data_IF_511047936776
#
_entry.id   IF_511047936776
#
_cell.length_a   1.000
_cell.length_b   1.000
_cell.length_c   1.000
_cell.angle_alpha   90.00
_cell.angle_beta   90.00
_cell.angle_gamma   90.00
#
_symmetry.space_group_name_H-M   'P 1'
#
loop_
_entity.id
_entity.type
_entity.pdbx_description
1 polymer ?
#
# COMPACT_ATOMS: atom_id res chain seq x y z
N UNK A 1 7.19 -13.50 -10.33
CA UNK A 1 6.23 -13.47 -9.43
C UNK A 1 7.05 -12.85 -8.14
N UNK A 2 6.67 -11.37 -7.68
CA UNK A 2 7.17 -10.73 -6.01
C UNK A 2 6.44 -11.27 -4.62
N UNK A 3 7.21 -11.49 -3.97
CA UNK A 3 6.50 -11.68 -2.22
C UNK A 3 7.36 -10.46 -1.83
N UNK A 4 6.37 -10.17 -1.27
CA UNK A 4 7.01 -9.05 -0.18
C UNK A 4 5.73 -9.26 1.19
N UNK A 5 7.22 -9.23 2.42
CA UNK A 5 6.50 -9.36 3.84
C UNK A 5 6.40 -7.29 4.42
N UNK A 6 5.38 -7.54 4.49
CA UNK A 6 5.08 -5.88 5.39
C UNK A 6 5.52 -5.73 6.78
N UNK A 7 6.53 -5.11 6.57
CA UNK A 7 7.10 -4.78 8.05
C UNK A 7 7.50 -2.91 7.90
N UNK A 8 7.48 -2.46 9.32
CA UNK A 8 7.45 -1.46 9.59
C UNK A 8 9.64 -1.37 9.54
N UNK A 9 10.06 -0.64 9.24
CA UNK A 9 11.35 -0.13 9.27
C UNK A 9 11.54 0.77 10.14
N UNK A 10 11.87 0.72 11.05
CA UNK A 10 12.81 1.73 12.37
C UNK A 10 12.41 0.97 13.61
N UNK A 11 11.88 -0.12 13.75
CA UNK A 11 11.81 -0.30 15.38
C UNK A 11 12.51 -0.38 15.89
N UNK A 12 13.65 -1.50 15.42
CA UNK A 12 15.36 -1.61 15.95
C UNK A 12 16.36 -0.29 16.73
N UNK A 13 16.16 0.63 15.79
CA UNK A 13 16.67 2.09 16.34
C UNK A 13 15.99 2.69 17.51
N UNK A 14 14.53 2.53 17.15
CA UNK A 14 13.78 3.61 18.11
C UNK A 14 13.87 2.33 19.29
N UNK A 15 13.97 1.12 19.18
CA UNK A 15 14.17 0.24 20.70
C UNK A 15 16.09 0.61 20.87
N UNK A 16 16.60 0.54 20.75
CA UNK A 16 18.00 0.54 20.76
C UNK A 16 18.01 2.08 21.58
N UNK A 17 17.48 3.42 20.94
CA UNK A 17 17.74 4.69 21.64
C UNK A 17 16.98 4.51 22.96
N UNK A 18 15.52 3.72 22.76
CA UNK A 18 14.99 3.27 23.94
C UNK A 18 15.89 3.38 25.10
N UNK A 19 16.25 1.97 25.19
CA UNK A 19 17.33 1.25 25.83
C UNK A 19 18.59 2.33 26.43
N UNK A 20 19.33 2.67 25.52
CA UNK A 20 20.39 3.67 25.86
C UNK A 20 19.75 5.40 27.01
N UNK A 21 18.47 5.33 26.50
CA UNK A 21 18.31 6.54 26.85
C UNK A 21 17.23 5.84 28.60
N UNK A 22 17.23 4.50 28.47
CA UNK A 22 16.77 4.01 30.10
C UNK A 22 17.85 4.01 30.59
N UNK A 23 19.37 3.29 30.13
CA UNK A 23 20.69 3.27 31.13
C UNK A 23 20.83 4.72 31.81
N UNK A 24 20.81 5.61 30.78
CA UNK A 24 21.23 7.14 30.97
C UNK A 24 20.53 7.85 32.29
N UNK A 25 18.81 7.50 32.04
CA UNK A 25 18.04 7.88 33.29
C UNK A 25 17.75 6.87 34.12
N UNK A 26 18.35 6.07 34.01
CA UNK A 26 18.57 5.00 35.32
C UNK A 26 20.18 5.94 36.58
N UNK A 27 21.11 5.84 35.26
CA UNK A 27 21.97 6.49 36.46
C UNK A 27 22.48 7.35 36.75
N UNK A 28 21.07 9.25 36.32
CA UNK A 28 20.96 10.27 36.46
C UNK A 28 19.95 10.34 38.19
N UNK A 29 18.78 9.30 37.99
CA UNK A 29 17.91 8.65 39.15
C UNK A 29 18.90 8.30 40.38
N UNK A 30 19.54 7.09 39.97
CA UNK A 30 20.51 6.54 41.14
C UNK A 30 21.33 7.81 41.73
N UNK A 31 21.85 8.58 40.76
CA UNK A 31 22.57 9.84 41.46
C UNK A 31 21.83 10.90 42.32
N UNK A 32 21.03 10.91 41.34
CA UNK A 32 19.61 12.01 42.52
C UNK A 32 19.41 11.45 43.87
N UNK A 33 19.00 10.34 43.82
CA UNK A 33 18.98 9.27 45.60
C UNK A 33 19.84 9.08 46.36
N UNK A 34 21.08 9.46 45.81
CA UNK A 34 22.30 9.47 46.69
C UNK A 34 22.46 10.73 47.46
N UNK A 35 22.07 12.21 46.28
CA UNK A 35 22.42 13.45 46.92
C UNK A 35 21.14 13.83 47.12
N UNK A 36 19.80 14.09 47.14
CA UNK A 36 18.80 14.84 47.76
C UNK A 36 18.77 14.17 48.97
N UNK A 37 18.97 15.12 49.84
CA UNK A 37 18.01 15.27 50.90
C UNK A 37 16.74 15.29 51.54
N UNK A 38 15.60 14.77 51.63
CA UNK A 38 14.14 15.26 52.28
C UNK A 38 13.14 14.52 51.13
N UNK A 39 13.59 14.20 49.94
CA UNK A 39 12.81 13.87 48.60
C UNK A 39 12.54 12.77 48.27
N UNK A 40 12.67 11.54 49.02
CA UNK A 40 12.89 10.46 48.26
C UNK A 40 11.16 10.20 48.20
N UNK A 41 10.60 10.44 48.88
CA UNK A 41 9.29 9.75 48.03
C UNK A 41 8.49 10.36 47.13
N UNK A 42 9.15 11.58 46.84
CA UNK A 42 8.48 12.40 44.85
C UNK A 42 9.42 11.94 44.23
N UNK A 43 10.87 11.32 44.46
CA UNK A 43 11.75 11.06 43.33
C UNK A 43 11.27 9.51 43.23
N UNK A 44 11.13 8.86 44.05
CA UNK A 44 10.36 7.28 43.93
C UNK A 44 9.35 7.35 43.10
N UNK A 45 8.42 7.94 43.67
CA UNK A 45 6.76 7.59 42.60
C UNK A 45 7.22 8.49 41.43
N UNK A 46 8.29 9.57 40.99
CA UNK A 46 8.61 10.08 39.70
C UNK A 46 9.02 9.10 38.58
N UNK A 47 10.15 8.18 39.54
CA UNK A 47 10.58 6.94 38.98
C UNK A 47 9.86 5.71 38.47
N UNK A 48 9.14 5.49 39.28
CA UNK A 48 8.09 4.49 39.18
C UNK A 48 7.04 4.91 38.15
N UNK A 49 6.57 6.38 37.94
CA UNK A 49 5.59 6.67 37.08
C UNK A 49 6.49 7.00 35.80
N UNK A 50 7.45 6.63 35.21
CA UNK A 50 8.83 6.99 34.40
C UNK A 50 8.64 6.23 33.57
N UNK A 51 9.15 4.42 35.06
CA UNK A 51 9.44 3.29 33.93
C UNK A 51 8.12 2.75 33.91
N UNK A 52 6.76 3.30 34.48
CA UNK A 52 5.69 2.58 34.02
C UNK A 52 5.08 3.00 32.38
N UNK A 53 5.94 4.28 32.22
CA UNK A 53 5.79 4.95 30.65
C UNK A 53 6.48 3.97 29.73
N UNK A 54 7.89 3.98 30.49
CA UNK A 54 8.51 3.60 29.59
C UNK A 54 8.71 1.72 29.34
N UNK A 55 8.02 1.34 30.34
CA UNK A 55 7.63 -0.34 30.24
C UNK A 55 6.27 -0.31 29.17
N UNK A 56 5.59 0.22 29.13
CA UNK A 56 4.51 0.21 28.02
C UNK A 56 4.67 0.80 26.84
N UNK A 57 5.64 1.35 26.48
CA UNK A 57 6.04 1.89 25.39
C UNK A 57 7.10 0.43 24.62
N UNK A 58 7.74 0.13 25.44
CA UNK A 58 8.53 -1.12 25.08
C UNK A 58 7.79 -2.30 24.55
N UNK A 59 6.85 -2.33 25.71
CA UNK A 59 5.96 -3.43 25.43
C UNK A 59 5.04 -3.25 24.34
N UNK A 60 4.54 -1.87 24.03
CA UNK A 60 4.14 -1.88 22.33
C UNK A 60 4.78 -1.91 21.43
N UNK A 61 5.90 -1.69 21.22
CA UNK A 61 6.79 -2.48 20.48
C UNK A 61 7.42 -3.81 20.09
N UNK A 62 7.75 -3.99 20.94
CA UNK A 62 7.48 -5.68 21.22
C UNK A 62 6.73 -6.59 20.79
N UNK A 63 5.12 -5.68 20.77
CA UNK A 63 4.03 -6.73 20.84
C UNK A 63 3.95 -6.08 18.58
N UNK A 64 4.42 -4.95 18.32
CA UNK A 64 4.13 -5.06 16.88
C UNK A 64 5.52 -5.73 16.40
N UNK A 65 6.22 -5.71 16.63
CA UNK A 65 7.56 -6.63 16.16
C UNK A 65 7.53 -8.01 16.34
N UNK A 66 6.44 -8.85 17.25
CA UNK A 66 6.17 -10.22 17.67
C UNK A 66 5.25 -10.26 16.25
N UNK A 67 4.07 -9.55 15.93
CA UNK A 67 3.12 -9.50 14.82
C UNK A 67 3.99 -9.50 13.46
N UNK A 68 5.50 -8.73 12.92
CA UNK A 68 5.96 -8.74 11.99
C UNK A 68 6.33 -10.03 11.76
N UNK A 69 7.54 -10.48 13.09
CA UNK A 69 7.95 -11.51 12.92
C UNK A 69 6.89 -13.14 12.41
N UNK A 70 5.75 -13.08 13.20
CA UNK A 70 4.83 -13.97 12.78
C UNK A 70 4.77 -14.21 11.07
N UNK A 71 4.51 -13.04 11.06
CA UNK A 71 4.07 -12.32 9.73
C UNK A 71 5.37 -13.02 8.40
N UNK A 72 6.48 -12.75 9.12
CA UNK A 72 7.74 -13.40 8.13
C UNK A 72 8.13 -14.85 8.16
N UNK A 73 7.87 -15.58 9.80
CA UNK A 73 7.67 -16.58 9.66
C UNK A 73 6.88 -17.82 8.70
N UNK A 74 5.64 -17.18 8.96
CA UNK A 74 4.87 -17.43 7.90
C UNK A 74 4.98 -18.21 6.48
N UNK A 75 5.78 -16.51 6.22
CA UNK A 75 5.76 -16.34 4.79
C UNK A 75 6.84 -17.20 4.34
N UNK A 76 8.31 -17.28 5.22
CA UNK A 76 9.54 -18.45 4.91
C UNK A 76 8.99 -19.74 4.98
N UNK A 77 7.91 -19.78 5.61
CA UNK A 77 7.32 -21.34 5.63
C UNK A 77 6.25 -22.00 4.70
N UNK A 78 6.07 -20.67 3.80
CA UNK A 78 5.11 -21.19 2.56
C UNK A 78 5.63 -21.22 1.04
N UNK A 79 5.56 -21.52 0.41
CA UNK A 79 5.96 -21.48 -1.08
C UNK A 79 5.04 -20.76 -2.08
N UNK A 80 5.35 -19.89 -2.48
CA UNK A 80 5.02 -18.70 -3.34
C UNK A 80 5.17 -18.99 -5.38
N UNK A 81 4.47 -19.39 -5.65
CA UNK A 81 4.05 -19.72 -7.17
C UNK A 81 3.08 -19.21 -7.88
N UNK A 82 3.45 -18.96 -9.61
CA UNK A 82 2.57 -18.32 -10.44
C UNK A 82 0.72 -18.45 -9.89
N UNK A 83 0.94 -19.37 -9.72
CA UNK A 83 -0.56 -20.40 -9.22
C UNK A 83 -1.74 -19.90 -8.41
N UNK A 84 -0.50 -19.28 -7.08
CA UNK A 84 -0.83 -19.04 -6.03
C UNK A 84 0.10 -19.20 -4.47
N UNK A 85 -0.80 -19.61 -3.59
CA UNK A 85 0.41 -19.73 -2.26
C UNK A 85 0.32 -21.00 -1.60
N UNK A 86 1.28 -22.32 -1.22
CA UNK A 86 1.27 -23.27 -0.75
C UNK A 86 1.55 -23.32 0.69
N UNK A 87 0.99 -23.59 1.57
CA UNK A 87 1.09 -23.65 2.71
C UNK A 87 1.80 -24.64 3.41
N UNK A 88 2.60 -24.64 4.84
CA UNK A 88 3.18 -26.16 4.71
C UNK A 88 2.16 -26.72 5.41
N UNK A 89 0.70 -26.86 5.93
CA UNK A 89 0.22 -27.34 6.37
C UNK A 89 -1.27 -26.95 5.91
N UNK A 90 -2.29 -28.09 6.13
CA UNK A 90 -3.58 -27.55 6.30
C UNK A 90 -3.95 -26.77 6.81
N UNK A 91 -4.52 -25.79 6.34
CA UNK A 91 -4.76 -24.18 7.32
C UNK A 91 -6.48 -24.08 7.04
N UNK A 92 -7.13 -23.19 8.03
CA UNK A 92 -8.39 -22.98 7.90
C UNK A 92 -8.12 -21.60 7.54
N UNK A 93 -8.80 -20.83 6.36
CA UNK A 93 -8.71 -19.39 6.15
C UNK A 93 -10.12 -19.01 5.69
N UNK A 94 -10.39 -17.45 5.16
CA UNK A 94 -10.87 -16.64 4.75
C UNK A 94 -11.03 -16.36 3.63
N UNK A 95 -11.35 -16.57 2.69
CA UNK A 95 -11.45 -15.16 1.23
C UNK A 95 -12.05 -14.58 1.47
N UNK A 96 -11.72 -13.30 1.09
CA UNK A 96 -12.39 -12.07 0.82
C UNK A 96 -11.79 -10.75 0.32
N UNK A 97 -12.34 -9.28 0.59
CA UNK A 97 -11.63 -8.19 -0.15
C UNK A 97 -11.30 -7.60 1.46
N UNK A 98 -10.07 -7.38 1.35
CA UNK A 98 -9.65 -6.45 2.27
C UNK A 98 -9.48 -5.18 2.24
N UNK A 99 -10.13 -4.22 2.45
CA UNK A 99 -10.28 -3.01 2.65
C UNK A 99 -9.46 -1.99 3.46
N UNK A 100 -8.69 -1.27 2.81
CA UNK A 100 -7.55 -0.65 3.99
C UNK A 100 -7.75 1.08 3.49
N UNK A 101 -8.21 2.19 4.61
CA UNK A 101 -7.73 3.49 4.49
C UNK A 101 -6.74 3.81 5.56
N UNK A 102 -6.21 4.97 4.97
CA UNK A 102 -5.24 5.53 6.05
C UNK A 102 -5.35 6.50 5.73
N UNK A 103 -4.90 8.07 7.10
CA UNK A 103 -4.90 9.05 6.66
C UNK A 103 -4.43 9.82 8.14
N UNK A 104 -3.95 10.71 8.33
CA UNK A 104 -3.39 11.84 9.13
C UNK A 104 -5.02 12.42 9.70
N UNK A 105 -4.55 12.44 11.12
CA UNK A 105 -5.34 13.14 11.66
C UNK A 105 -4.63 14.51 12.61
N UNK A 106 -5.11 15.56 12.83
CA UNK A 106 -4.52 16.73 13.72
C UNK A 106 -4.30 17.57 12.16
N UNK A 107 -2.77 18.63 13.09
CA UNK A 107 -3.19 19.87 12.07
C UNK A 107 -1.54 19.84 12.33
N UNK A 108 -0.54 20.23 11.37
CA UNK A 108 1.09 20.64 12.24
C UNK A 108 1.82 19.30 12.10
N UNK A 109 3.02 19.70 13.07
CA UNK A 109 3.70 18.21 13.60
C UNK A 109 3.04 17.45 14.57
N UNK A 110 1.99 17.95 15.03
CA UNK A 110 1.69 16.48 16.24
C UNK A 110 0.16 15.66 15.39
N UNK A 111 0.90 15.63 14.42
CA UNK A 111 -0.54 14.55 13.20
C UNK A 111 0.19 12.69 13.57
N UNK A 112 -1.30 12.41 13.56
CA UNK A 112 -1.26 11.14 14.53
C UNK A 112 -1.37 9.97 12.25
N UNK A 113 -1.38 8.93 12.23
CA UNK A 113 -1.65 8.43 10.98
C UNK A 113 -2.78 7.22 11.86
N UNK A 114 -3.78 7.26 11.39
CA UNK A 114 -4.66 5.99 11.68
C UNK A 114 -4.78 5.32 10.24
N UNK A 115 -5.30 4.41 10.39
CA UNK A 115 -5.51 3.18 9.73
C UNK A 115 -6.93 2.60 9.77
N UNK A 116 -8.25 2.27 9.36
CA UNK A 116 -9.00 1.83 9.33
C UNK A 116 -8.90 0.28 8.29
N UNK A 117 -9.70 -0.51 9.05
CA UNK A 117 -9.67 -2.17 7.94
C UNK A 117 -10.68 -2.75 8.28
N UNK A 118 -11.35 -3.12 6.96
CA UNK A 118 -12.33 -3.62 7.21
C UNK A 118 -12.01 -5.15 6.15
N UNK A 119 -12.25 -6.37 6.46
CA UNK A 119 -12.15 -7.56 5.87
C UNK A 119 -14.07 -8.11 5.52
N UNK A 120 -13.97 -8.41 3.98
CA UNK A 120 -15.40 -8.60 3.93
C UNK A 120 -15.11 -10.06 3.21
N UNK A 121 -15.79 -10.92 4.05
CA UNK A 121 -15.44 -12.55 3.84
C UNK A 121 -15.88 -12.91 2.61
N UNK A 122 -16.24 -13.95 2.01
CA UNK A 122 -16.49 -14.10 0.57
C UNK A 122 -16.89 -15.65 1.46
N UNK A 123 -15.78 -16.50 1.46
CA UNK A 123 -15.56 -18.05 1.31
C UNK A 123 -14.90 -18.50 2.52
N UNK A 124 -15.23 -19.46 3.48
CA UNK A 124 -14.57 -19.81 4.36
C UNK A 124 -13.62 -21.37 3.49
N UNK A 125 -12.24 -21.82 3.98
CA UNK A 125 -12.20 -22.92 3.19
C UNK A 125 -10.73 -23.63 4.18
N UNK A 126 -10.57 -24.22 3.71
CA UNK A 126 -9.59 -25.72 4.64
C UNK A 126 -8.88 -26.10 3.49
N UNK A 127 -7.26 -25.87 3.06
CA UNK A 127 -6.37 -26.15 2.78
C UNK A 127 -5.04 -26.26 2.48
N UNK A 128 -4.40 -26.84 1.99
CA UNK A 128 -2.90 -26.83 1.58
C UNK A 128 -2.55 -25.70 0.66
N UNK A 129 -3.40 -25.04 0.26
CA UNK A 129 -3.23 -24.48 -1.46
C UNK A 129 -4.35 -22.99 -1.07
N UNK A 130 -3.72 -22.10 -2.14
CA UNK A 130 -4.31 -21.28 -2.47
C UNK A 130 -4.43 -20.86 -3.62
N UNK A 131 -5.43 -20.74 -4.55
CA UNK A 131 -4.96 -20.35 -6.10
C UNK A 131 -4.85 -18.87 -5.91
N UNK A 132 -4.59 -18.28 -6.92
CA UNK A 132 -4.38 -16.60 -7.07
C UNK A 132 -5.49 -16.13 -7.53
N UNK A 133 -6.23 -15.34 -6.95
CA UNK A 133 -7.99 -14.97 -6.81
C UNK A 133 -8.05 -14.42 -8.30
N UNK A 134 -8.38 -14.60 -8.91
CA UNK A 134 -9.28 -14.07 -10.42
C UNK A 134 -10.23 -12.44 -10.43
N UNK A 135 -9.64 -12.03 -9.30
CA UNK A 135 -10.23 -10.61 -8.71
C UNK A 135 -9.23 -9.47 -8.89
N UNK A 136 -9.77 -8.40 -9.48
CA UNK A 136 -9.51 -6.93 -9.49
C UNK A 136 -9.15 -6.28 -8.21
N UNK A 137 -7.66 -5.63 -8.00
CA UNK A 137 -7.46 -4.82 -6.79
C UNK A 137 -7.93 -3.65 -7.39
N UNK A 138 -7.54 -2.58 -5.98
CA UNK A 138 -7.25 -1.29 -6.53
C UNK A 138 -6.51 -0.35 -5.38
N UNK A 139 -5.44 0.03 -5.97
CA UNK A 139 -4.83 1.29 -4.99
C UNK A 139 -4.45 2.15 -5.25
N UNK A 140 -4.73 3.45 -4.64
CA UNK A 140 -4.91 5.28 -4.72
C UNK A 140 -4.51 5.40 -3.19
N UNK A 141 -2.96 5.37 -2.92
CA UNK A 141 -2.41 5.65 -1.79
C UNK A 141 -1.20 7.29 -2.26
N UNK A 142 -1.28 8.12 -1.37
CA UNK A 142 -0.69 9.38 -1.25
C UNK A 142 1.57 8.92 -1.05
N UNK A 143 1.95 9.93 -1.25
CA UNK A 143 3.61 9.91 -0.24
C UNK A 143 3.69 9.29 1.51
N UNK A 144 2.95 9.73 1.36
CA UNK A 144 2.60 10.16 3.12
C UNK A 144 1.96 8.75 3.59
N UNK A 145 1.36 7.89 3.17
CA UNK A 145 0.51 6.75 3.45
C UNK A 145 -0.94 7.19 3.26
N UNK A 146 -1.71 8.54 2.90
CA UNK A 146 -3.16 8.70 3.20
C UNK A 146 -3.75 7.91 1.69
N UNK A 147 -4.94 7.00 1.60
CA UNK A 147 -5.50 6.87 0.53
C UNK A 147 -6.43 5.36 1.30
N UNK A 148 -6.64 5.01 -0.10
CA UNK A 148 -7.14 3.39 0.18
C UNK A 148 -6.78 2.45 -0.79
N UNK A 149 -6.59 1.33 -0.35
CA UNK A 149 -6.45 -0.12 -0.70
C UNK A 149 -7.38 -0.57 -0.74
N UNK A 150 -8.22 -1.61 -1.94
CA UNK A 150 -8.94 -2.73 -2.09
C UNK A 150 -8.46 -3.87 -2.81
N UNK A 151 -8.32 -5.09 -2.10
CA UNK A 151 -7.50 -6.04 -2.69
C UNK A 151 -7.95 -7.36 -2.04
N UNK A 152 -8.22 -7.99 -3.00
CA UNK A 152 -8.77 -9.38 -2.99
C UNK A 152 -7.23 -10.18 -1.85
N UNK A 153 -7.60 -10.80 -0.53
CA UNK A 153 -6.97 -11.38 0.35
C UNK A 153 -7.53 -12.75 1.10
N UNK A 154 -6.27 -13.61 1.53
CA UNK A 154 -6.76 -14.42 2.15
C UNK A 154 -6.45 -13.84 4.18
N UNK A 155 -7.39 -14.31 4.68
CA UNK A 155 -7.12 -14.17 6.25
C UNK A 155 -7.05 -15.81 6.82
N UNK A 156 -6.20 -15.91 7.54
CA UNK A 156 -6.02 -17.49 8.01
C UNK A 156 -6.61 -17.04 9.48
N UNK A 157 -7.13 -18.43 10.05
CA UNK A 157 -8.38 -18.56 10.80
C UNK A 157 -7.72 -19.53 12.17
N UNK A 158 -6.94 -20.13 11.62
CA UNK A 158 -5.93 -21.39 12.70
C UNK A 158 -5.37 -20.81 13.44
N UNK A 159 -5.10 -21.42 14.41
CA UNK A 159 -4.62 -20.60 16.23
C UNK A 159 -2.89 -20.41 15.39
N UNK A 160 -1.81 -21.10 15.15
CA UNK A 160 -1.00 -20.86 14.92
C UNK A 160 -0.55 -19.38 14.13
N UNK A 161 -1.64 -19.35 12.96
CA UNK A 161 -1.39 -18.34 11.92
C UNK A 161 -2.21 -17.11 12.10
N UNK A 162 -3.40 -17.50 13.17
CA UNK A 162 -3.94 -16.51 13.35
C UNK A 162 -3.73 -14.90 12.90
N UNK A 163 -5.12 -14.35 12.45
CA UNK A 163 -4.65 -12.94 11.75
C UNK A 163 -3.79 -12.71 10.82
N UNK A 164 -3.03 -13.70 10.14
CA UNK A 164 -2.02 -13.67 8.90
C UNK A 164 -3.26 -13.27 7.75
N UNK A 165 -3.07 -12.82 7.23
CA UNK A 165 -2.98 -12.13 5.80
C UNK A 165 -2.48 -12.03 4.73
N UNK A 166 -2.82 -12.65 3.58
CA UNK A 166 -2.15 -12.87 2.73
C UNK A 166 -3.21 -11.84 1.81
N UNK A 167 -2.30 -11.15 0.23
CA UNK A 167 -2.87 -9.60 0.39
C UNK A 167 -2.20 -10.16 -1.57
N UNK A 168 -2.85 -10.24 -2.42
CA UNK A 168 -2.96 -10.67 -3.87
C UNK A 168 -3.19 -9.57 -5.15
N UNK A 169 -1.86 -8.81 -5.81
CA UNK A 169 -1.66 -8.21 -6.48
C UNK A 169 -1.73 -8.52 -8.34
N UNK A 170 -2.92 -9.08 -8.54
CA UNK A 170 -2.54 -9.22 -10.24
C UNK A 170 -1.83 -8.65 -11.14
N UNK A 171 -1.02 -9.00 -11.96
CA UNK A 171 -0.49 -8.23 -13.25
C UNK A 171 -1.13 -8.38 -14.53
N UNK A 172 -2.77 -9.16 -14.36
CA UNK A 172 -3.41 -9.09 -14.94
C UNK A 172 -4.75 -8.31 -15.64
N UNK A 173 -4.52 -7.44 -16.90
CA UNK A 173 -5.23 -6.97 -17.17
C UNK A 173 -5.19 -6.05 -18.01
N UNK A 174 -5.88 -5.14 -18.85
CA UNK A 174 -5.92 -4.23 -20.06
C UNK A 174 -6.67 -3.30 -19.94
N UNK A 175 -5.79 -1.78 -20.03
CA UNK A 175 -6.28 -0.60 -19.88
C UNK A 175 -7.07 -0.09 -21.63
N UNK A 176 -7.81 0.05 -20.98
CA UNK A 176 -9.40 0.24 -21.80
C UNK A 176 -9.47 2.31 -21.77
N UNK A 177 -9.36 2.70 -23.07
CA UNK A 177 -9.27 4.13 -23.30
C UNK A 177 -8.72 5.19 -23.83
N UNK A 178 -9.35 5.82 -24.80
CA UNK A 178 -8.08 6.47 -25.63
C UNK A 178 -8.79 8.08 -25.74
N UNK A 179 -8.40 9.17 -25.49
CA UNK A 179 -8.60 10.56 -25.54
C UNK A 179 -7.93 11.21 -25.57
N UNK A 180 -8.38 12.66 -25.15
CA UNK A 180 -7.94 14.02 -25.97
C UNK A 180 -7.69 15.10 -24.56
N UNK A 181 -7.14 15.16 -23.83
CA UNK A 181 -7.31 16.07 -22.78
C UNK A 181 -6.89 17.83 -22.80
N UNK A 182 -7.69 18.37 -23.26
CA UNK A 182 -7.28 20.04 -24.18
C UNK A 182 -7.20 21.18 -22.27
N UNK A 183 -6.13 21.45 -22.49
CA UNK A 183 -6.00 22.95 -21.34
C UNK A 183 -5.54 23.56 -21.76
N UNK A 184 -6.50 24.67 -21.52
CA UNK A 184 -5.73 26.11 -22.28
C UNK A 184 -6.28 27.68 -21.26
N UNK A 185 -5.42 28.51 -21.74
CA UNK A 185 -5.69 30.02 -20.90
C UNK A 185 -5.76 30.74 -22.18
N UNK A 186 -5.84 32.09 -21.45
CA UNK A 186 -5.48 33.38 -22.85
C UNK A 186 -3.99 33.29 -23.61
N UNK A 187 -3.26 32.88 -22.96
CA UNK A 187 -2.36 33.11 -23.99
C UNK A 187 -0.91 30.90 -23.77
N UNK A 188 -1.27 30.12 -23.11
CA UNK A 188 -0.93 29.03 -22.97
C UNK A 188 -2.29 27.76 -23.06
N UNK A 189 -1.54 26.65 -23.86
CA UNK A 189 -2.49 25.47 -24.20
C UNK A 189 -1.54 24.79 -24.16
N UNK A 190 -2.00 23.31 -24.20
CA UNK A 190 -1.41 22.35 -24.02
C UNK A 190 -2.40 21.08 -24.21
N UNK A 191 -2.14 20.06 -25.20
CA UNK A 191 -3.11 18.97 -25.64
C UNK A 191 -2.13 17.44 -25.06
N UNK A 192 -3.03 16.78 -23.80
CA UNK A 192 -2.69 15.49 -23.73
C UNK A 192 -3.47 14.73 -24.91
N UNK A 193 -2.85 13.78 -25.35
CA UNK A 193 -3.56 12.46 -26.26
C UNK A 193 -3.31 11.40 -25.24
N UNK A 194 -3.89 10.34 -25.07
CA UNK A 194 -3.74 9.43 -24.46
C UNK A 194 -4.31 7.95 -25.05
N UNK A 195 -3.83 7.02 -24.73
CA UNK A 195 -4.26 5.77 -24.99
C UNK A 195 -3.81 4.34 -23.94
N UNK A 196 -4.75 3.54 -23.76
CA UNK A 196 -4.54 2.55 -23.23
C UNK A 196 -3.88 1.37 -24.19
N UNK A 197 -2.17 1.02 -23.84
CA UNK A 197 -1.64 0.05 -24.32
C UNK A 197 -0.83 -1.59 -23.64
N UNK A 198 -2.10 -1.97 -23.94
CA UNK A 198 -1.86 -3.40 -22.61
C UNK A 198 -1.96 -2.94 -21.17
N UNK A 199 -0.96 -2.95 -20.65
CA UNK A 199 -1.10 -2.55 -18.87
C UNK A 199 -0.70 -1.00 -18.85
N UNK A 200 -0.36 -0.43 -20.05
CA UNK A 200 0.04 0.58 -20.03
C UNK A 200 -0.74 1.58 -20.04
N UNK A 201 -0.98 3.18 -19.11
CA UNK A 201 -1.36 4.49 -20.07
C UNK A 201 -0.45 4.66 -20.63
N UNK A 202 -0.41 4.98 -22.19
CA UNK A 202 0.64 5.72 -23.06
C UNK A 202 -0.29 6.91 -23.47
N UNK A 203 1.27 8.11 -23.43
CA UNK A 203 0.54 9.50 -24.43
C UNK A 203 1.62 10.35 -24.86
N UNK A 204 1.42 11.44 -25.66
CA UNK A 204 2.00 12.54 -25.87
C UNK A 204 1.56 13.73 -25.27
N UNK A 205 2.65 14.69 -25.22
CA UNK A 205 1.86 15.86 -24.45
C UNK A 205 2.37 16.93 -25.95
N UNK A 206 1.46 18.28 -25.99
CA UNK A 206 1.88 19.08 -27.12
C UNK A 206 1.84 20.11 -26.60
N UNK A 207 2.40 21.37 -26.31
CA UNK A 207 2.05 22.28 -25.66
C UNK A 207 2.94 23.69 -25.96
N UNK A 208 1.94 25.06 -25.84
CA UNK A 208 2.50 26.33 -26.43
C UNK A 208 2.17 27.24 -25.07
N UNK A 209 3.85 27.15 -24.54
CA UNK A 209 3.59 27.94 -23.60
C UNK A 209 4.10 29.46 -23.12
N UNK A 210 3.74 30.11 -23.20
CA UNK A 210 4.46 31.57 -22.48
C UNK A 210 4.41 32.09 -21.83
N UNK A 211 3.30 31.96 -20.29
CA UNK A 211 3.21 32.13 -19.30
C UNK A 211 3.52 31.21 -18.26
N UNK A 212 2.62 30.04 -19.08
CA UNK A 212 3.30 28.29 -17.68
C UNK A 212 4.51 28.07 -17.93
N UNK A 213 5.04 27.61 -16.96
CA UNK A 213 6.16 27.19 -16.80
C UNK A 213 6.71 25.89 -17.68
N UNK A 214 5.71 24.90 -17.37
CA UNK A 214 5.40 23.52 -17.82
C UNK A 214 4.48 22.97 -17.72
N UNK A 215 3.47 21.94 -18.59
CA UNK A 215 2.48 21.12 -18.28
C UNK A 215 2.86 19.71 -17.56
N UNK A 216 2.18 19.72 -16.66
CA UNK A 216 2.28 17.78 -15.65
C UNK A 216 0.87 17.64 -16.16
N UNK A 217 1.49 16.23 -16.37
CA UNK A 217 0.20 15.10 -16.38
C UNK A 217 0.13 14.15 -15.35
N UNK A 218 -0.77 14.07 -15.15
CA UNK A 218 -1.31 13.39 -13.59
C UNK A 218 -2.16 11.75 -13.47
N UNK A 219 -2.16 11.24 -12.90
CA UNK A 219 -3.12 9.84 -12.63
C UNK A 219 -3.93 10.59 -10.98
N UNK A 220 -4.69 10.39 -11.27
CA UNK A 220 -5.96 9.86 -9.75
C UNK A 220 -7.30 9.73 -10.09
N UNK A 221 -7.83 9.27 -9.25
CA UNK A 221 -9.12 8.57 -9.27
C UNK A 221 -10.22 8.94 -8.15
N UNK A 222 -11.04 8.71 -8.43
CA UNK A 222 -12.53 9.42 -7.52
C UNK A 222 -12.61 9.25 -6.12
N UNK A 223 -12.72 9.82 -5.46
CA UNK A 223 -12.10 9.94 -3.80
C UNK A 223 -11.06 9.76 -3.39
N UNK A 224 -10.10 9.89 -4.41
CA UNK A 224 -8.63 10.35 -3.77
C UNK A 224 -8.17 11.40 -4.60
N UNK A 225 -8.07 12.30 -3.10
CA UNK A 225 -7.57 14.05 -3.23
C UNK A 225 -6.34 14.41 -4.07
N UNK A 226 -5.10 13.40 -3.94
CA UNK A 226 -3.48 13.53 -4.04
C UNK A 226 -3.90 12.89 -5.87
N UNK A 227 -2.54 13.11 -6.26
CA UNK A 227 -2.24 13.15 -7.99
C UNK A 227 -1.03 12.44 -7.83
N UNK A 228 -0.55 11.15 -9.17
CA UNK A 228 0.13 10.81 -9.15
C UNK A 228 0.64 11.43 -10.15
N UNK A 229 2.00 12.46 -10.48
CA UNK A 229 2.10 13.08 -11.53
C UNK A 229 3.17 11.88 -12.40
N UNK A 230 3.18 11.46 -13.70
CA UNK A 230 3.59 10.62 -14.44
C UNK A 230 4.18 11.16 -15.55
N UNK A 231 4.58 12.79 -15.53
CA UNK A 231 5.41 13.30 -16.15
C UNK A 231 4.76 15.07 -16.26
N UNK A 232 6.47 15.99 -17.00
CA UNK A 232 6.55 17.07 -16.81
C UNK A 232 7.37 17.43 -17.99
N UNK A 233 6.81 18.43 -18.27
CA UNK A 233 7.69 19.23 -19.41
C UNK A 233 6.29 20.41 -20.47
N UNK A 234 7.44 20.99 -21.60
CA UNK A 234 6.69 21.71 -22.60
C UNK A 234 6.49 20.50 -23.40
N UNK A 235 7.37 19.76 -24.19
CA UNK A 235 6.51 18.33 -24.79
C UNK A 235 7.40 17.17 -24.30
N UNK A 236 6.60 15.87 -24.57
CA UNK A 236 7.08 14.45 -23.85
C UNK A 236 6.15 13.71 -23.99
N UNK A 237 6.53 12.50 -24.31
CA UNK A 237 5.79 11.44 -23.94
C UNK A 237 5.93 10.56 -22.67
N UNK A 238 4.68 9.70 -22.84
CA UNK A 238 4.70 9.43 -21.38
C UNK A 238 4.03 8.12 -21.36
N UNK A 239 4.71 6.93 -20.77
CA UNK A 239 4.29 5.73 -20.24
C UNK A 239 4.35 5.44 -18.91
N UNK A 240 3.00 4.67 -18.65
CA UNK A 240 2.88 4.46 -16.77
C UNK A 240 2.17 3.30 -16.79
N UNK A 241 2.93 2.38 -15.89
CA UNK A 241 1.87 0.90 -15.42
C UNK A 241 1.17 1.19 -14.94
N UNK A 242 -0.36 0.70 -15.02
CA UNK A 242 -1.66 0.81 -14.20
C UNK A 242 -1.90 -0.52 -13.68
N UNK A 243 -0.89 -1.78 -14.03
CA UNK A 243 -0.92 -2.97 -13.44
C UNK A 243 0.61 -2.74 -12.95
N UNK A 244 1.14 -4.36 -11.82
CA UNK A 244 2.24 -4.61 -11.24
C UNK A 244 2.98 -5.23 -12.70
N UNK A 245 4.34 -5.29 -12.96
CA UNK A 245 5.05 -5.78 -13.85
C UNK A 245 4.91 -7.69 -13.65
N UNK A 246 4.63 -7.88 -12.36
CA UNK A 246 4.42 -9.33 -12.56
C UNK A 246 3.41 -9.32 -11.03
N UNK A 247 2.83 -10.69 -10.86
CA UNK A 247 2.02 -10.82 -9.98
C UNK A 247 3.02 -10.33 -8.79
N UNK A 248 1.67 -9.68 -7.75
CA UNK A 248 2.81 -9.57 -6.66
C UNK A 248 1.97 -9.93 -5.38
N UNK A 249 2.44 -11.31 -4.69
CA UNK A 249 1.92 -11.95 -3.10
C UNK A 249 2.29 -10.68 -2.13
N UNK A 250 1.48 -9.76 -1.06
CA UNK A 250 2.14 -9.59 0.03
C UNK A 250 1.86 -9.83 1.17
N UNK A 251 2.31 -10.31 2.32
CA UNK A 251 2.18 -11.48 3.20
C UNK A 251 2.39 -10.14 5.18
N UNK A 252 1.59 -9.94 5.30
CA UNK A 252 1.16 -9.40 6.61
C UNK A 252 0.41 -10.39 7.73
N UNK A 253 0.32 -9.06 8.84
CA UNK A 253 -0.76 -9.37 9.93
C UNK A 253 -1.95 -8.60 9.78
N UNK A 254 -3.09 -8.94 9.98
CA UNK A 254 -4.37 -8.14 10.04
C UNK A 254 -4.79 -6.53 11.25
N UNK A 255 -3.97 -7.15 12.23
CA UNK A 255 -3.24 -5.98 12.88
C UNK A 255 -2.40 -5.05 12.48
N UNK A 256 -1.19 -5.02 11.54
CA UNK A 256 -0.43 -4.32 11.49
C UNK A 256 -0.10 -3.61 9.58
N UNK A 257 -0.91 -4.73 8.89
CA UNK A 257 -1.67 -4.07 7.39
C UNK A 257 -1.83 -2.69 7.65
N UNK A 258 -1.14 -1.99 6.54
CA UNK A 258 -1.54 -0.25 6.21
C UNK A 258 -1.53 -0.16 5.00
N UNK A 259 -2.27 1.05 4.27
CA UNK A 259 -1.63 1.16 2.91
C UNK A 259 -0.34 2.40 3.19
N UNK A 260 0.78 2.71 3.86
CA UNK A 260 2.15 2.87 4.29
C UNK A 260 2.74 1.80 3.89
N UNK A 261 2.35 0.58 4.28
CA UNK A 261 3.28 -0.48 4.21
C UNK A 261 3.27 -1.45 2.93
N UNK A 262 1.76 -1.26 2.18
CA UNK A 262 1.94 -1.80 0.39
C UNK A 262 2.45 -0.62 -0.40
N UNK A 263 2.70 0.81 -0.03
CA UNK A 263 3.08 1.87 -0.76
C UNK A 263 4.68 1.34 -0.75
N UNK A 264 5.15 1.26 0.30
CA UNK A 264 6.60 0.35 0.52
C UNK A 264 7.32 -1.04 -0.57
N UNK A 265 5.91 -1.33 -0.05
CA UNK A 265 6.13 -3.18 -1.17
C UNK A 265 6.20 -2.48 -2.84
N UNK A 266 5.73 -1.11 -3.22
CA UNK A 266 5.76 -0.60 -4.08
C UNK A 266 6.91 0.71 -4.45
N UNK A 267 7.98 0.49 -3.73
CA UNK A 267 8.92 1.57 -3.64
C UNK A 267 8.73 2.52 -3.34
N UNK A 268 7.68 2.90 -2.80
CA UNK A 268 7.77 4.29 -1.50
C UNK A 268 7.05 5.61 -2.31
N UNK A 269 6.70 5.36 -3.81
CA UNK A 269 6.34 6.45 -4.42
C UNK A 269 4.50 6.50 -4.12
N UNK A 270 4.15 7.54 -4.67
CA UNK A 270 2.60 7.61 -5.11
C UNK A 270 1.71 6.69 -5.92
N UNK A 271 0.43 5.55 -5.57
CA UNK A 271 0.61 4.75 -5.91
C UNK A 271 -0.94 5.31 -6.30
N UNK A 272 -1.16 4.95 -7.81
CA UNK A 272 -2.52 5.03 -8.66
C UNK A 272 -2.50 3.56 -9.64
N UNK A 273 -3.08 2.46 -8.74
CA UNK A 273 -2.91 1.60 -10.01
C UNK A 273 -4.30 0.35 -9.77
N UNK A 274 -4.72 -0.38 -10.37
CA UNK A 274 -5.03 -1.25 -10.56
C UNK A 274 -6.46 -0.99 -11.23
N UNK A 275 -7.47 -1.89 -10.88
CA UNK A 275 -8.55 -1.82 -11.40
C UNK A 275 -9.81 -1.42 -11.37
N UNK A 276 -10.85 -0.97 -12.35
CA UNK A 276 -11.98 0.13 -12.67
C UNK A 276 -11.77 1.55 -13.06
N UNK A 277 -12.43 2.08 -12.81
CA UNK A 277 -11.91 3.76 -13.30
C UNK A 277 -10.91 4.52 -12.89
N UNK A 278 -10.31 5.59 -13.24
CA UNK A 278 -8.86 6.64 -13.72
C UNK A 278 -9.22 7.65 -13.86
N UNK A 279 -8.41 8.45 -13.57
CA UNK A 279 -8.71 9.83 -14.64
C UNK A 279 -7.34 10.07 -14.80
N UNK A 280 -6.82 10.77 -16.11
CA UNK A 280 -5.75 11.37 -16.43
C UNK A 280 -6.03 12.88 -16.27
N UNK A 281 -5.22 13.66 -16.02
CA UNK A 281 -5.39 15.15 -15.25
C UNK A 281 -4.57 15.90 -16.27
N UNK A 282 -4.55 17.25 -17.26
CA UNK A 282 -3.70 17.70 -17.34
C UNK A 282 -3.73 19.11 -16.60
N UNK A 283 -2.32 19.57 -16.30
CA UNK A 283 -2.39 20.82 -15.37
C UNK A 283 -1.41 22.09 -15.52
N UNK A 284 -1.51 23.04 -16.25
CA UNK A 284 -0.39 24.18 -16.38
C UNK A 284 -0.24 24.63 -15.43
N UNK A 285 1.46 24.61 -15.04
CA UNK A 285 1.63 25.37 -13.73
C UNK A 285 2.51 26.65 -14.19
N UNK A 286 1.45 27.62 -13.83
CA UNK A 286 1.55 28.93 -13.80
C UNK A 286 1.60 29.73 -12.36
N UNK A 287 3.24 30.56 -12.71
CA UNK A 287 3.36 30.98 -11.65
C UNK A 287 2.66 31.84 -10.72
N UNK A 288 2.29 32.21 -9.75
CA UNK A 288 1.73 33.12 -9.01
C UNK A 288 0.30 32.62 -9.41
N UNK A 289 -0.34 31.93 -9.96
CA UNK A 289 -2.18 31.72 -10.13
C UNK A 289 -2.25 30.42 -9.78
N UNK A 290 -3.57 30.06 -9.78
CA UNK A 290 -4.30 28.57 -9.30
C UNK A 290 -4.08 27.76 -10.70
N UNK A 291 -3.13 26.62 -10.18
CA UNK A 291 -3.37 25.32 -11.78
C UNK A 291 -4.65 25.23 -12.31
N UNK A 292 -4.57 25.18 -13.53
CA UNK A 292 -5.91 24.84 -14.81
C UNK A 292 -5.68 23.72 -14.74
N UNK A 293 -6.25 22.91 -14.40
CA UNK A 293 -6.98 21.45 -14.68
C UNK A 293 -8.30 21.11 -15.81
N UNK A 294 -7.76 20.25 -16.90
CA UNK A 294 -8.47 19.57 -17.41
C UNK A 294 -8.41 17.87 -17.37
N UNK A 295 -9.35 17.35 -16.96
CA UNK A 295 -9.13 15.76 -16.96
C UNK A 295 -10.28 14.94 -17.55
N UNK A 296 -9.93 13.63 -18.07
CA UNK A 296 -10.72 12.60 -18.85
C UNK A 296 -10.52 11.22 -18.32
N UNK A 297 -11.87 10.31 -18.08
CA UNK A 297 -11.92 9.05 -17.39
C UNK A 297 -10.96 7.88 -18.66
N UNK A 298 -10.61 6.84 -18.03
CA UNK A 298 -10.25 5.74 -18.31
C UNK A 298 -10.63 4.67 -17.72
N UNK A 299 -10.25 3.48 -18.02
CA UNK A 299 -10.98 2.13 -17.13
C UNK A 299 -9.82 0.71 -17.66
N UNK A 300 -9.56 0.33 -16.59
CA UNK A 300 -8.84 -0.51 -16.44
C UNK A 300 -9.42 -2.13 -16.07
N UNK A 301 -9.52 -2.64 -16.87
CA UNK A 301 -10.32 -3.95 -16.91
C UNK A 301 -9.63 -5.27 -16.44
N UNK A 302 -10.25 -6.08 -16.21
CA UNK A 302 -9.34 -7.48 -15.78
C UNK A 302 -9.38 -8.52 -17.33
N UNK A 303 -8.51 -8.96 -17.46
CA UNK A 303 -8.50 -9.59 -19.09
C UNK A 303 -9.27 -11.24 -19.18
N UNK A 304 -10.36 -10.85 -19.67
CA UNK A 304 -11.37 -12.07 -19.34
C UNK A 304 -10.41 -12.91 -20.79
N UNK A 305 -9.90 -14.32 -19.77
CA UNK A 305 -9.57 -15.53 -20.16
C UNK A 305 -10.54 -15.78 -21.18
N UNK A 306 -10.08 -15.89 -22.45
CA UNK A 306 -11.17 -16.34 -23.18
C UNK A 306 -10.98 -17.98 -23.35
N UNK A 307 -12.89 -18.08 -23.35
CA UNK A 307 -13.10 -19.26 -22.65
C UNK A 307 -12.77 -20.80 -23.18
N UNK A 308 -11.84 -20.87 -24.30
CA UNK A 308 -10.67 -21.99 -24.49
C UNK A 308 -10.22 -22.66 -23.41
N UNK A 309 -9.84 -21.82 -22.38
CA UNK A 309 -8.50 -21.93 -21.41
C UNK A 309 -9.22 -23.19 -20.39
N UNK A 310 -10.55 -22.83 -20.28
CA UNK A 310 -11.44 -23.42 -19.04
C UNK A 310 -12.13 -24.53 -19.56
N UNK A 311 -12.19 -24.85 -20.79
CA UNK A 311 -12.54 -26.25 -21.76
C UNK A 311 -11.63 -26.81 -21.09
N UNK A 312 -10.32 -26.53 -21.84
CA UNK A 312 -8.90 -27.40 -21.69
C UNK A 312 -8.92 -27.96 -20.10
N UNK A 313 -8.86 -27.29 -19.16
CA UNK A 313 -8.59 -27.17 -17.69
C UNK A 313 -9.75 -28.33 -17.14
N UNK A 314 -11.21 -27.82 -17.47
CA UNK A 314 -12.60 -28.98 -17.48
C UNK A 314 -12.34 -30.52 -18.33
N UNK A 315 -11.59 -30.61 -19.20
CA UNK A 315 -11.39 -31.65 -19.96
C UNK A 315 -10.14 -32.54 -19.60
N UNK A 316 -9.09 -31.82 -19.04
CA UNK A 316 -7.85 -32.39 -18.19
C UNK A 316 -8.33 -33.09 -16.97
N UNK A 317 -9.28 -32.39 -16.08
CA UNK A 317 -9.22 -32.82 -14.90
C UNK A 317 -10.60 -33.82 -15.24
N UNK A 318 -11.31 -33.92 -16.37
CA UNK A 318 -12.43 -34.67 -16.71
C UNK A 318 -11.86 -36.03 -17.05
N UNK A 319 -10.85 -35.94 -18.01
CA UNK A 319 -9.97 -37.25 -18.31
C UNK A 319 -8.59 -37.21 -17.80
N UNK A 320 -8.60 -37.16 -16.91
CA UNK A 320 -7.20 -37.68 -16.37
C UNK A 320 -6.13 -38.37 -17.19
N UNK A 321 -4.82 -37.78 -17.62
CA UNK A 321 -3.88 -37.92 -18.58
C UNK A 321 -3.36 -39.55 -17.72
N UNK A 322 -3.12 -40.49 -18.73
CA UNK A 322 -2.93 -41.67 -18.46
C UNK A 322 -1.44 -41.52 -18.05
#
# INVERSE_FOLDING_TARGET
MKVVVLKESGSALALAFMVIFLMIFAAIFGFMLFSVQGGELIVLGFFAFFMAIVFFGIYALVKKRREYGRAQRFADACTFSDSGVSFPESLEFEYGTLELRGYWVGSGKNRSYHVEREFTPSKKSRASNVAFPEEGFKATVAFDGTGKVSVPAVRITDELYRDIVVLFFTDEGEVKGAGTVTVSTDRDSAQVNFRGEGRFITGTVYSSLNKARRVKVALTAKGFDYEKVIGKGKSFEFREPMLPEEKVIMVGTYGTVSPKLILSGFNGETVVMGHGEFRIRAILDIPLRPDIKAEESFRVELRERAEGEREEKEFEEEWGVF
#
